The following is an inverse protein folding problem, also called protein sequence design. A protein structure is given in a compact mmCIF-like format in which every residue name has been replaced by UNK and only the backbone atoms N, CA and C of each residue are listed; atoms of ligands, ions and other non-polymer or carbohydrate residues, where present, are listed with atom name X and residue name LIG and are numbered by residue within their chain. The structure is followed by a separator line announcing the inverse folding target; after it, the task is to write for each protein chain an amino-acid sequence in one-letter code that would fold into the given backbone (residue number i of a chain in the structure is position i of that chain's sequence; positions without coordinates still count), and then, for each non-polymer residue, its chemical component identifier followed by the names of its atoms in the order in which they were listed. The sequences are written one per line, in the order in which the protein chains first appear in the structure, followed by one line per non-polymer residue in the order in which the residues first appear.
data_IF_642269184208
#
_entry.id   IF_642269184208
#
_cell.length_a   1.000
_cell.length_b   1.000
_cell.length_c   1.000
_cell.angle_alpha   90.00
_cell.angle_beta   90.00
_cell.angle_gamma   90.00
#
_symmetry.space_group_name_H-M   'P 1'
#
loop_
_entity.id
_entity.type
_entity.pdbx_description
1 polymer ?
#
# COMPACT_ATOMS: atom_id res chain seq x y z
N UNK A 1 -21.95 -35.30 -35.86
CA UNK A 1 -23.41 -35.30 -35.35
C UNK A 1 -23.69 -35.67 -34.29
N UNK A 2 -25.32 -35.23 -33.91
CA UNK A 2 -26.13 -36.08 -32.56
C UNK A 2 -24.92 -35.00 -31.41
N UNK A 3 -25.01 -33.42 -30.74
CA UNK A 3 -26.61 -32.66 -30.33
C UNK A 3 -27.66 -33.62 -29.15
N UNK A 4 -27.21 -32.61 -27.84
CA UNK A 4 -28.02 -32.60 -27.05
C UNK A 4 -28.31 -34.00 -25.79
N UNK A 5 -28.34 -33.62 -24.67
CA UNK A 5 -28.40 -32.09 -23.62
C UNK A 5 -28.26 -32.26 -22.58
N UNK A 6 -27.95 -31.15 -21.82
CA UNK A 6 -28.23 -30.78 -19.95
C UNK A 6 -28.22 -31.81 -18.82
N UNK A 7 -28.08 -32.05 -17.72
CA UNK A 7 -28.52 -31.59 -16.90
C UNK A 7 -27.67 -30.78 -15.61
N UNK A 8 -28.78 -29.92 -15.26
CA UNK A 8 -28.08 -28.70 -14.11
C UNK A 8 -28.63 -28.98 -12.82
N UNK A 9 -27.38 -29.15 -11.68
CA UNK A 9 -27.75 -28.59 -10.19
C UNK A 9 -27.28 -27.49 -10.23
N UNK A 10 -28.39 -26.71 -8.86
CA UNK A 10 -27.97 -25.21 -8.48
C UNK A 10 -27.27 -26.03 -7.04
N UNK A 11 -26.20 -25.40 -6.67
CA UNK A 11 -25.71 -25.39 -4.86
C UNK A 11 -25.51 -23.74 -4.94
N UNK A 12 -26.83 -22.89 -3.92
CA UNK A 12 -26.44 -22.00 -3.72
C UNK A 12 -25.63 -22.70 -1.99
N UNK A 13 -24.86 -21.30 -1.84
CA UNK A 13 -24.18 -21.47 -0.43
C UNK A 13 -23.26 -20.14 -0.59
N UNK A 14 -24.43 -18.98 0.01
CA UNK A 14 -23.72 -17.94 0.70
C UNK A 14 -22.94 -18.49 1.91
N UNK A 15 -21.89 -18.54 2.13
CA UNK A 15 -20.97 -18.18 3.22
C UNK A 15 -20.80 -16.71 3.62
N UNK A 16 -21.90 -16.30 4.39
CA UNK A 16 -21.67 -14.81 5.20
C UNK A 16 -21.11 -15.41 6.37
N UNK A 17 -19.44 -14.70 6.17
CA UNK A 17 -18.64 -14.63 7.54
C UNK A 17 -18.51 -13.42 8.48
N UNK A 18 -19.16 -13.94 9.42
CA UNK A 18 -19.55 -12.95 10.78
C UNK A 18 -18.09 -13.54 11.43
N UNK A 19 -17.51 -12.07 11.75
CA UNK A 19 -16.36 -12.34 12.98
C UNK A 19 -16.93 -12.51 14.18
N UNK A 20 -16.13 -13.56 14.74
CA UNK A 20 -16.76 -14.02 16.11
C UNK A 20 -16.03 -12.65 17.16
N UNK A 21 -17.39 -11.99 17.57
CA UNK A 21 -16.52 -10.61 18.42
C UNK A 21 -15.98 -10.87 19.75
N UNK A 22 -15.35 -12.88 20.07
CA UNK A 22 -15.45 -12.67 21.29
C UNK A 22 -13.82 -12.61 21.94
N UNK A 23 -13.07 -11.42 21.08
CA UNK A 23 -11.75 -11.93 21.12
C UNK A 23 -10.73 -10.24 21.59
N UNK A 24 -12.24 -9.30 21.16
CA UNK A 24 -11.45 -7.74 21.44
C UNK A 24 -11.57 -7.58 22.83
N UNK A 25 -11.15 -6.68 22.59
CA UNK A 25 -10.61 -5.91 23.89
C UNK A 25 -12.04 -4.60 24.10
N UNK A 26 -12.22 -4.14 25.26
CA UNK A 26 -13.63 -3.42 25.62
C UNK A 26 -13.36 -1.98 24.78
N UNK A 27 -12.20 -1.36 24.39
CA UNK A 27 -12.35 -0.30 23.71
C UNK A 27 -12.04 -0.51 21.97
N UNK A 28 -11.75 -2.11 21.41
CA UNK A 28 -11.72 -2.23 20.35
C UNK A 28 -13.74 -2.31 20.24
N UNK A 29 -14.13 -3.08 21.10
CA UNK A 29 -15.57 -3.42 20.80
C UNK A 29 -16.54 -2.33 20.37
N UNK A 30 -15.80 -1.01 21.33
CA UNK A 30 -16.63 0.22 21.32
C UNK A 30 -16.38 1.15 19.75
N UNK A 31 -15.23 0.63 19.44
CA UNK A 31 -14.93 1.30 18.02
C UNK A 31 -15.77 0.42 17.27
N UNK A 32 -15.71 -0.58 17.37
CA UNK A 32 -16.38 -1.65 16.15
C UNK A 32 -18.08 -1.22 16.09
N UNK A 33 -18.53 -0.65 17.38
CA UNK A 33 -19.81 -0.40 17.62
C UNK A 33 -20.02 1.21 16.85
N UNK A 34 -19.40 2.31 16.52
CA UNK A 34 -19.26 3.47 16.06
C UNK A 34 -19.21 3.16 14.47
N UNK A 35 -18.24 2.71 14.05
CA UNK A 35 -18.38 2.31 12.79
C UNK A 35 -19.70 2.00 12.18
N UNK A 36 -20.32 1.08 12.85
CA UNK A 36 -21.01 0.08 12.61
C UNK A 36 -22.40 1.00 12.41
N UNK A 37 -22.53 1.76 13.39
CA UNK A 37 -23.53 2.80 13.28
C UNK A 37 -23.67 4.04 12.31
N UNK A 38 -22.30 4.01 11.63
CA UNK A 38 -22.15 5.06 10.17
C UNK A 38 -22.44 4.55 9.43
N UNK A 39 -22.49 3.11 8.91
CA UNK A 39 -22.66 2.66 7.51
C UNK A 39 -24.16 2.52 7.67
N UNK A 40 -25.50 2.33 8.62
CA UNK A 40 -26.63 2.71 8.67
C UNK A 40 -27.71 3.67 7.94
N UNK A 41 -26.83 4.64 7.30
CA UNK A 41 -27.10 5.67 6.57
C UNK A 41 -25.94 6.04 5.12
N UNK A 42 -25.74 4.65 4.52
CA UNK A 42 -25.14 5.12 3.63
C UNK A 42 -26.61 5.23 2.37
N UNK A 43 -27.45 6.29 2.08
CA UNK A 43 -28.02 6.42 1.11
C UNK A 43 -27.68 5.79 -0.25
N UNK A 44 -28.35 4.98 -0.60
CA UNK A 44 -28.29 4.55 -1.83
C UNK A 44 -27.46 4.92 -3.09
N UNK A 45 -26.40 5.44 -2.58
CA UNK A 45 -25.53 5.90 -3.85
C UNK A 45 -26.52 5.52 -5.26
N UNK A 46 -26.57 5.94 -6.05
CA UNK A 46 -27.34 5.22 -7.30
C UNK A 46 -26.14 5.14 -8.16
N UNK A 47 -26.01 4.07 -8.23
CA UNK A 47 -24.95 3.77 -9.27
C UNK A 47 -24.74 4.23 -10.86
N UNK A 48 -25.82 4.56 -11.02
CA UNK A 48 -25.99 5.62 -12.80
C UNK A 48 -25.07 6.50 -12.77
N UNK A 49 -24.33 6.68 -12.20
CA UNK A 49 -23.27 8.33 -12.55
C UNK A 49 -21.77 7.79 -12.11
N UNK A 50 -21.50 6.31 -12.18
CA UNK A 50 -20.42 6.21 -12.40
C UNK A 50 -19.55 6.31 -13.53
N UNK A 51 -18.37 6.66 -13.66
CA UNK A 51 -17.58 6.62 -14.94
C UNK A 51 -17.71 5.57 -15.54
N UNK A 52 -17.09 5.45 -16.56
CA UNK A 52 -17.18 4.09 -17.49
C UNK A 52 -15.94 3.48 -16.99
N UNK A 53 -15.60 2.36 -17.46
CA UNK A 53 -14.60 1.51 -17.34
C UNK A 53 -13.19 2.56 -17.35
N UNK A 54 -12.49 2.29 -16.06
CA UNK A 54 -11.18 2.58 -16.08
C UNK A 54 -10.25 1.61 -15.94
N UNK A 55 -9.59 2.83 -17.29
CA UNK A 55 -8.31 1.85 -17.58
C UNK A 55 -7.30 2.27 -18.04
N UNK A 56 -5.93 1.52 -17.58
CA UNK A 56 -4.67 1.90 -17.42
C UNK A 56 -4.01 2.93 -18.60
N UNK A 57 -3.38 3.71 -18.75
CA UNK A 57 -3.48 4.73 -19.44
C UNK A 57 -2.22 3.80 -20.78
N UNK A 58 -2.52 3.21 -22.01
CA UNK A 58 -1.15 2.30 -22.33
C UNK A 58 0.05 3.35 -23.05
N UNK A 59 -0.07 4.20 -22.92
CA UNK A 59 1.35 5.16 -23.28
C UNK A 59 2.16 5.16 -21.81
N UNK A 60 1.82 4.91 -21.22
CA UNK A 60 2.66 4.84 -19.98
C UNK A 60 3.21 3.65 -19.21
N UNK A 61 2.42 2.57 -19.91
CA UNK A 61 3.12 1.31 -19.69
C UNK A 61 4.49 1.28 -20.19
N UNK A 62 5.63 0.13 -18.97
CA UNK A 62 6.34 -0.31 -18.87
C UNK A 62 7.28 -0.21 -20.31
N UNK A 63 8.52 1.13 -20.92
CA UNK A 63 8.77 0.94 -21.97
C UNK A 63 8.05 1.90 -23.06
N UNK A 64 6.40 2.30 -23.10
CA UNK A 64 5.71 3.13 -23.22
C UNK A 64 6.27 4.73 -23.68
N UNK A 65 5.48 5.28 -24.79
CA UNK A 65 6.19 6.25 -25.27
C UNK A 65 6.47 7.35 -24.07
N UNK A 66 5.40 7.32 -23.25
CA UNK A 66 5.19 8.53 -22.27
C UNK A 66 5.72 8.05 -20.73
N UNK A 67 6.35 7.00 -20.66
CA UNK A 67 6.64 6.21 -19.61
C UNK A 67 7.77 6.62 -18.93
N UNK A 68 8.15 6.43 -17.60
CA UNK A 68 9.70 6.50 -17.28
C UNK A 68 10.55 5.74 -17.42
N UNK A 69 11.54 6.35 -17.93
CA UNK A 69 12.88 5.07 -17.93
C UNK A 69 13.89 5.81 -17.04
N UNK A 70 14.23 5.12 -15.92
CA UNK A 70 15.18 5.00 -14.99
C UNK A 70 16.09 4.31 -14.88
N UNK A 71 17.45 4.50 -15.19
CA UNK A 71 18.93 3.76 -14.53
C UNK A 71 19.30 3.89 -13.29
N UNK A 72 18.10 2.86 -12.42
CA UNK A 72 18.94 2.94 -11.42
C UNK A 72 19.74 2.42 -10.50
N UNK A 73 20.27 2.98 -9.89
CA UNK A 73 21.83 2.37 -8.66
C UNK A 73 21.05 0.84 -8.02
N UNK A 74 21.15 0.29 -7.60
CA UNK A 74 20.66 -1.03 -6.81
C UNK A 74 21.27 -1.23 -6.02
N UNK A 75 21.11 -0.60 -4.66
CA UNK A 75 21.60 -0.94 -3.42
C UNK A 75 20.82 -2.18 -2.74
N UNK A 76 21.04 -2.97 -2.36
CA UNK A 76 20.92 -4.39 -1.27
C UNK A 76 20.69 -4.27 0.14
N UNK A 77 19.62 -3.37 0.64
CA UNK A 77 19.91 -3.01 2.11
C UNK A 77 19.94 -4.74 3.08
N UNK A 78 20.63 -4.53 4.30
CA UNK A 78 20.16 -6.17 5.26
C UNK A 78 18.73 -5.37 5.82
N UNK A 79 17.38 -6.13 5.61
CA UNK A 79 16.63 -6.33 5.71
C UNK A 79 16.12 -6.55 7.19
N UNK A 80 17.24 -7.22 8.16
CA UNK A 80 17.30 -7.16 9.60
C UNK A 80 17.66 -6.60 10.28
N UNK A 81 18.07 -4.88 9.75
CA UNK A 81 18.77 -4.24 10.40
C UNK A 81 17.17 -2.81 10.57
N UNK A 82 17.60 -1.67 11.54
CA UNK A 82 16.67 -0.97 11.55
C UNK A 82 16.44 0.00 9.80
N UNK A 83 15.32 0.21 10.01
CA UNK A 83 14.80 0.89 8.46
C UNK A 83 15.69 2.58 8.08
N UNK A 84 15.19 3.12 8.87
CA UNK A 84 15.81 4.54 8.57
C UNK A 84 17.49 4.44 8.21
N UNK A 85 18.05 3.35 9.23
CA UNK A 85 19.75 3.46 8.94
C UNK A 85 20.03 2.57 7.66
N UNK A 86 19.31 1.93 7.56
CA UNK A 86 19.57 1.43 6.11
C UNK A 86 19.28 2.03 4.79
N UNK A 87 18.10 3.17 5.18
CA UNK A 87 18.10 4.42 4.15
C UNK A 87 19.44 4.67 3.93
N UNK A 88 19.62 5.58 5.33
CA UNK A 88 21.15 6.90 5.37
C UNK A 88 22.37 5.89 4.57
N UNK A 89 22.61 4.70 5.47
CA UNK A 89 23.98 3.85 4.34
C UNK A 89 23.59 3.89 3.23
N UNK A 90 22.40 3.73 2.35
CA UNK A 90 22.28 3.80 1.01
C UNK A 90 22.35 5.22 0.39
N UNK A 91 21.80 5.80 0.84
CA UNK A 91 22.49 7.62 0.79
C UNK A 91 23.53 7.91 0.62
N UNK A 92 24.69 7.34 1.72
CA UNK A 92 26.23 7.38 2.11
C UNK A 92 26.82 7.02 0.68
N UNK A 93 26.12 5.88 0.24
CA UNK A 93 26.61 5.22 -0.77
C UNK A 93 25.81 5.58 -2.74
N UNK A 94 25.56 7.03 -2.29
CA UNK A 94 24.97 7.83 -3.15
C UNK A 94 23.57 7.19 -4.54
N UNK A 95 22.56 6.40 -2.87
CA UNK A 95 21.62 5.97 -3.92
C UNK A 95 20.66 7.18 -3.84
N UNK A 96 19.73 7.62 -4.88
CA UNK A 96 18.79 8.81 -4.25
C UNK A 96 17.40 8.00 -4.52
N UNK A 97 16.94 8.81 -3.15
CA UNK A 97 15.55 7.75 -2.92
C UNK A 97 14.50 9.04 -3.41
N UNK A 98 13.38 8.69 -3.72
CA UNK A 98 12.09 9.39 -3.51
C UNK A 98 10.97 8.44 -2.71
N UNK A 99 10.00 9.18 -2.20
CA UNK A 99 9.19 8.81 -1.00
C UNK A 99 7.76 9.26 -1.99
N UNK A 100 7.54 8.28 -1.94
CA UNK A 100 5.61 7.97 -1.78
C UNK A 100 4.44 7.41 -1.07
N UNK A 101 3.83 8.30 -1.07
CA UNK A 101 2.70 8.63 -0.07
C UNK A 101 1.50 8.34 -1.05
N UNK A 102 0.97 7.11 -0.75
CA UNK A 102 -0.52 6.76 -1.19
C UNK A 102 -1.32 6.60 -0.25
N UNK A 103 -2.51 7.31 -0.33
CA UNK A 103 -3.67 6.82 0.83
C UNK A 103 -3.53 6.40 2.15
N UNK A 104 -3.06 7.33 2.54
CA UNK A 104 -2.69 7.43 4.32
C UNK A 104 -3.82 7.29 5.19
N UNK A 105 -4.22 6.98 6.11
CA UNK A 105 -5.12 7.13 6.86
C UNK A 105 -4.94 7.52 8.40
N UNK A 106 -5.90 8.27 9.02
CA UNK A 106 -5.65 8.73 10.25
C UNK A 106 -4.96 7.98 11.22
N UNK A 107 -4.90 6.59 11.32
CA UNK A 107 -4.25 5.45 11.87
C UNK A 107 -2.32 5.63 12.00
N UNK A 108 -1.87 5.93 10.38
CA UNK A 108 -0.99 6.10 9.85
C UNK A 108 -0.15 7.48 10.22
N UNK A 109 -0.85 8.26 10.67
CA UNK A 109 -0.58 9.93 10.79
C UNK A 109 0.37 10.20 11.68
N UNK A 110 0.95 9.12 12.73
CA UNK A 110 2.64 9.48 13.45
C UNK A 110 3.59 8.86 12.67
N UNK A 111 3.74 7.90 12.23
CA UNK A 111 4.58 6.93 11.44
C UNK A 111 4.91 7.52 10.14
N UNK A 112 3.60 8.21 9.39
CA UNK A 112 4.18 9.08 7.74
C UNK A 112 4.52 10.39 8.48
N UNK A 113 4.30 10.85 9.70
CA UNK A 113 4.86 12.22 9.86
C UNK A 113 6.60 11.87 10.55
N UNK A 114 6.71 10.75 10.88
CA UNK A 114 8.36 10.66 11.04
C UNK A 114 8.81 10.44 9.86
N UNK A 115 8.13 9.41 8.94
CA UNK A 115 8.86 9.03 7.33
C UNK A 115 9.06 10.62 6.62
N UNK A 116 7.68 11.46 6.85
CA UNK A 116 8.08 13.00 6.24
C UNK A 116 9.44 13.59 7.01
N UNK A 117 9.48 13.82 8.22
CA UNK A 117 10.64 14.51 8.81
C UNK A 117 11.76 13.59 8.14
N UNK A 118 11.55 12.70 8.01
CA UNK A 118 12.85 11.92 8.28
C UNK A 118 13.44 12.36 6.72
N UNK A 119 12.89 11.96 5.60
CA UNK A 119 12.61 12.19 4.39
C UNK A 119 13.44 13.59 4.27
N UNK A 120 12.13 14.88 4.65
CA UNK A 120 12.94 16.16 4.44
C UNK A 120 14.16 16.59 5.22
N UNK A 121 14.97 15.78 6.04
CA UNK A 121 16.35 16.15 6.81
C UNK A 121 17.17 15.32 6.19
N UNK A 122 16.65 14.50 4.71
CA UNK A 122 17.32 14.00 3.99
C UNK A 122 17.40 14.38 2.55
N UNK A 123 16.67 15.69 2.14
CA UNK A 123 16.51 15.83 0.62
C UNK A 123 15.87 15.24 0.29
N UNK A 124 15.13 14.34 0.61
CA UNK A 124 14.31 13.08 -0.35
C UNK A 124 13.28 13.80 -0.88
N UNK A 125 12.90 13.90 -2.22
CA UNK A 125 11.93 14.47 -2.26
C UNK A 125 10.77 13.74 -2.27
N UNK A 126 9.46 14.23 -1.71
CA UNK A 126 8.49 13.76 -1.43
C UNK A 126 7.18 13.49 -2.88
N UNK A 127 6.50 12.59 -2.97
CA UNK A 127 5.46 12.28 -3.81
C UNK A 127 4.11 11.98 -2.96
N UNK A 128 2.90 12.87 -3.05
CA UNK A 128 1.67 12.57 -2.30
C UNK A 128 0.34 12.40 -3.11
N UNK A 129 -0.14 10.76 -3.35
CA UNK A 129 -1.09 10.65 -4.34
C UNK A 129 -2.64 10.70 -3.41
N UNK A 130 -3.36 10.95 -4.06
CA UNK A 130 -4.79 11.38 -3.57
C UNK A 130 -5.67 10.82 -4.93
N UNK A 131 -6.48 9.92 -4.93
CA UNK A 131 -7.45 9.96 -5.24
C UNK A 131 -8.86 10.84 -6.31
N UNK A 132 -8.81 10.66 -7.16
CA UNK A 132 -10.05 11.56 -8.22
C UNK A 132 -11.16 11.14 -7.14
N UNK A 133 -12.21 12.40 -6.72
CA UNK A 133 -13.07 12.70 -5.74
C UNK A 133 -14.58 12.04 -7.27
N UNK A 134 -14.46 11.51 -8.31
CA UNK A 134 -15.17 11.33 -9.18
C UNK A 134 -15.16 9.47 -9.46
N UNK A 135 -14.04 9.13 -8.54
CA UNK A 135 -14.08 7.62 -8.35
C UNK A 135 -14.19 7.16 -6.66
N UNK A 136 -13.40 8.21 -5.91
CA UNK A 136 -13.39 7.32 -4.51
C UNK A 136 -13.84 8.90 -3.62
N UNK A 137 -14.90 8.78 -3.14
CA UNK A 137 -15.36 9.90 -2.55
C UNK A 137 -14.29 10.28 -1.16
N UNK A 138 -13.75 9.38 -0.76
CA UNK A 138 -13.79 9.19 0.91
C UNK A 138 -12.33 9.63 1.63
N UNK A 139 -11.29 10.00 0.68
CA UNK A 139 -9.88 10.45 1.48
C UNK A 139 -9.36 11.26 0.61
N UNK A 140 -8.94 12.40 0.80
CA UNK A 140 -8.39 13.35 0.29
C UNK A 140 -6.97 12.55 1.87
N UNK A 141 -5.85 13.23 1.65
CA UNK A 141 -4.62 13.27 2.52
C UNK A 141 -4.89 14.15 4.08
N UNK A 142 -5.00 13.33 5.12
CA UNK A 142 -5.01 14.07 6.04
C UNK A 142 -4.60 15.60 6.48
N UNK A 143 -4.98 16.54 6.47
CA UNK A 143 -4.86 17.79 6.77
C UNK A 143 -3.36 18.06 7.48
N UNK A 144 -3.13 16.93 8.07
CA UNK A 144 -1.84 17.11 9.43
C UNK A 144 -0.81 16.74 8.11
N UNK A 145 -0.97 16.11 7.51
CA UNK A 145 -0.14 15.38 6.44
C UNK A 145 0.31 16.47 5.56
N UNK A 146 -0.58 16.70 5.02
CA UNK A 146 -0.82 18.50 3.60
C UNK A 146 0.10 19.39 4.17
N UNK A 147 -0.20 19.74 5.96
CA UNK A 147 0.31 20.50 5.91
C UNK A 147 2.17 20.39 6.23
N UNK A 148 2.45 19.08 5.83
CA UNK A 148 3.69 18.80 6.42
C UNK A 148 4.18 18.43 4.83
N UNK A 149 3.39 18.68 4.11
CA UNK A 149 3.86 18.45 2.59
C UNK A 149 5.15 19.52 2.06
N UNK A 150 5.98 19.90 1.29
CA UNK A 150 6.34 20.77 0.06
C UNK A 150 5.33 21.74 -0.13
N UNK A 151 5.24 22.89 -0.08
CA UNK A 151 4.15 23.71 -0.67
C UNK A 151 4.27 23.47 -2.16
N UNK A 152 5.21 23.89 -2.89
CA UNK A 152 5.26 23.83 -4.47
C UNK A 152 5.32 22.54 -5.03
N UNK A 153 5.00 21.58 -4.26
CA UNK A 153 5.25 20.29 -5.05
C UNK A 153 3.53 20.06 -5.72
N UNK A 154 3.91 19.16 -6.95
CA UNK A 154 2.62 19.01 -8.00
C UNK A 154 1.59 18.08 -7.06
N UNK A 155 -0.05 18.52 -6.99
CA UNK A 155 -1.04 17.45 -6.47
C UNK A 155 -0.75 16.41 -7.75
N UNK A 156 -0.54 14.88 -7.55
CA UNK A 156 -0.81 13.76 -7.67
C UNK A 156 -2.17 13.11 -7.72
N UNK A 157 -2.83 12.82 -8.39
CA UNK A 157 -4.12 12.31 -8.87
C UNK A 157 -4.19 11.44 -9.38
N UNK A 158 -4.67 10.52 -8.78
CA UNK A 158 -4.26 8.74 -9.21
C UNK A 158 -6.39 8.47 -9.27
N UNK A 159 -6.47 7.84 -10.81
CA UNK A 159 -8.01 7.37 -10.73
C UNK A 159 -7.85 5.65 -11.01
N UNK A 160 -7.12 5.01 -10.89
CA UNK A 160 -6.50 3.50 -10.67
C UNK A 160 -5.89 3.04 -9.47
N UNK A 161 -4.96 2.06 -9.48
CA UNK A 161 -4.92 1.28 -8.17
C UNK A 161 -3.11 1.85 -7.84
N UNK A 162 -2.53 1.71 -9.27
CA UNK A 162 -1.23 1.98 -9.40
C UNK A 162 -1.02 3.60 -9.26
N UNK A 163 0.09 4.05 -9.10
CA UNK A 163 0.75 5.18 -8.66
C UNK A 163 1.15 5.98 -10.32
N UNK A 164 1.93 4.68 -10.74
CA UNK A 164 1.74 4.77 -12.10
C UNK A 164 1.28 4.81 -13.29
N UNK A 165 -0.25 5.36 -12.87
CA UNK A 165 -1.48 5.61 -13.97
C UNK A 165 -0.93 7.10 -14.13
N UNK A 166 -0.59 7.62 -13.48
CA UNK A 166 -0.49 9.13 -13.76
C UNK A 166 0.73 9.62 -14.23
N UNK A 167 0.00 10.09 -15.49
CA UNK A 167 1.14 10.87 -16.42
C UNK A 167 2.05 11.87 -15.50
N UNK A 168 1.67 12.71 -14.61
CA UNK A 168 2.64 13.74 -13.92
C UNK A 168 3.81 13.36 -13.17
N UNK A 169 3.31 11.96 -12.79
CA UNK A 169 4.12 10.86 -11.58
C UNK A 169 5.20 10.74 -12.53
N UNK A 170 5.28 10.53 -13.84
CA UNK A 170 6.45 10.25 -14.64
C UNK A 170 7.17 10.96 -15.21
N UNK A 171 6.59 12.32 -14.94
CA UNK A 171 7.78 13.74 -15.54
C UNK A 171 8.25 13.93 -14.59
N UNK A 172 7.66 13.64 -13.10
CA UNK A 172 8.68 13.96 -11.56
C UNK A 172 9.55 12.99 -11.86
N UNK A 173 9.46 11.73 -11.79
CA UNK A 173 10.59 10.49 -11.84
C UNK A 173 11.63 10.87 -13.00
N UNK A 174 11.18 11.14 -13.80
CA UNK A 174 12.01 11.89 -14.80
C UNK A 174 12.94 13.44 -14.47
N UNK A 175 12.30 13.75 -14.13
CA UNK A 175 13.22 15.25 -13.27
C UNK A 175 13.97 14.30 -12.38
N UNK A 176 13.81 13.80 -11.12
CA UNK A 176 14.35 13.82 -9.69
C UNK A 176 15.36 12.25 -10.11
N UNK A 177 14.76 11.41 -11.09
CA UNK A 177 15.62 10.42 -11.22
C UNK A 177 16.52 9.70 -9.74
N UNK A 178 14.73 9.09 -9.02
CA UNK A 178 15.28 8.49 -7.95
C UNK A 178 15.96 6.72 -8.59
N UNK A 179 16.62 5.89 -7.63
CA UNK A 179 17.23 5.33 -7.66
C UNK A 179 16.45 4.23 -7.16
N UNK A 180 15.73 4.81 -5.92
CA UNK A 180 14.76 3.71 -5.35
C UNK A 180 13.52 4.78 -4.73
N UNK A 181 12.35 3.85 -4.84
CA UNK A 181 11.02 4.38 -4.11
C UNK A 181 11.34 4.05 -2.55
N UNK A 182 10.76 5.08 -1.70
CA UNK A 182 9.95 4.38 -0.18
C UNK A 182 8.49 4.26 -0.62
N UNK A 183 7.65 3.29 -0.13
CA UNK A 183 6.33 3.34 -0.31
C UNK A 183 5.71 3.54 1.04
N UNK A 184 4.78 4.37 1.71
CA UNK A 184 3.88 4.01 2.53
C UNK A 184 2.12 4.53 2.41
N UNK A 185 1.41 3.71 2.93
CA UNK A 185 -0.38 4.41 2.75
C UNK A 185 -1.49 3.14 3.14
N UNK A 186 -1.95 3.49 2.37
CA UNK A 186 -3.34 2.78 2.70
C UNK A 186 -4.76 2.96 2.35
N UNK A 187 -5.14 1.87 1.26
CA UNK A 187 -6.45 2.24 1.49
C UNK A 187 -7.66 0.84 0.82
N UNK A 188 -6.75 -0.22 1.23
CA UNK A 188 -7.10 -1.55 0.98
C UNK A 188 -6.51 -2.82 -0.15
N UNK A 189 -5.52 -2.77 0.30
CA UNK A 189 -4.53 -3.73 -0.15
C UNK A 189 -3.74 -3.98 -1.46
N UNK A 190 -4.99 -3.30 -2.33
CA UNK A 190 -4.66 -3.27 -4.12
C UNK A 190 -4.00 -1.96 -4.32
N UNK A 191 -3.82 -0.64 -3.97
CA UNK A 191 -2.98 0.14 -3.85
C UNK A 191 -1.64 0.28 -3.89
N UNK A 192 -1.52 -0.15 -2.90
CA UNK A 192 -0.13 -0.16 -2.41
C UNK A 192 0.54 -1.51 -3.64
N UNK A 193 -0.23 -2.43 -3.28
CA UNK A 193 0.19 -4.02 -4.07
C UNK A 193 0.56 -3.47 -5.83
N UNK A 194 -0.48 -2.38 -5.84
CA UNK A 194 -0.51 -2.46 -7.44
C UNK A 194 0.60 -1.27 -7.86
N UNK A 195 0.52 -0.36 -6.49
CA UNK A 195 1.77 0.33 -6.81
C UNK A 195 3.82 -0.20 -7.07
N UNK A 196 3.27 -1.06 -6.13
CA UNK A 196 4.63 -2.03 -6.40
C UNK A 196 5.00 -3.02 -6.67
N UNK A 197 3.71 -4.02 -7.56
CA UNK A 197 4.27 -4.94 -7.87
C UNK A 197 3.01 -4.70 -9.21
N UNK A 198 2.22 -3.80 -9.35
CA UNK A 198 0.85 -4.02 -10.22
C UNK A 198 -0.07 -4.86 -9.90
N UNK A 199 -0.81 -5.18 -11.07
CA UNK A 199 -1.64 -6.46 -11.08
C UNK A 199 -2.06 -6.89 -12.45
N UNK A 200 -2.76 -7.90 -11.95
CA UNK A 200 -3.08 -8.81 -13.65
C UNK A 200 -4.17 -8.75 -13.85
N UNK A 201 -4.73 -9.21 -15.13
CA UNK A 201 -6.41 -8.80 -16.51
C UNK A 201 -6.87 -9.09 -15.34
N UNK A 202 -6.87 -10.77 -14.44
CA UNK A 202 -7.48 -11.21 -14.03
C UNK A 202 -8.10 -10.39 -12.46
N UNK A 203 -7.76 -9.30 -12.31
CA UNK A 203 -7.85 -8.52 -11.04
C UNK A 203 -9.22 -7.67 -11.42
N UNK A 204 -10.39 -8.08 -11.47
CA UNK A 204 -11.70 -7.07 -11.56
C UNK A 204 -11.92 -6.69 -9.96
N UNK A 205 -11.90 -5.23 -10.33
CA UNK A 205 -12.53 -5.12 -9.00
C UNK A 205 -13.34 -3.86 -9.61
N UNK A 206 -14.55 -3.43 -9.05
CA UNK A 206 -15.53 -2.10 -8.68
C UNK A 206 -15.33 -1.69 -10.67
N UNK A 207 -14.60 -0.52 -10.68
CA UNK A 207 -14.85 0.31 -12.28
C UNK A 207 -13.45 -0.49 -12.71
N UNK A 208 -12.42 -0.94 -12.10
CA UNK A 208 -11.07 -0.76 -12.69
C UNK A 208 -11.08 -2.10 -13.22
N UNK A 209 -10.30 -2.06 -14.53
CA UNK A 209 -10.28 -2.90 -15.74
C UNK A 209 -8.88 -3.47 -16.39
N UNK A 210 -8.14 -4.15 -16.57
CA UNK A 210 -7.10 -4.65 -17.05
C UNK A 210 -6.31 -4.48 -16.09
N UNK A 211 -4.72 -4.89 -16.73
CA UNK A 211 -3.38 -4.98 -15.93
C UNK A 211 -2.75 -3.79 -15.80
N UNK A 212 -2.53 -3.22 -14.64
CA UNK A 212 -1.59 -2.11 -14.03
C UNK A 212 -0.46 -2.85 -13.65
N UNK A 213 0.50 -1.70 -13.81
CA UNK A 213 2.17 -1.93 -13.92
C UNK A 213 2.40 -1.12 -12.38
N UNK A 214 3.34 -1.84 -11.81
CA UNK A 214 3.66 -1.17 -10.41
C UNK A 214 5.74 -0.33 -10.35
N UNK A 215 6.05 -0.49 -9.26
CA UNK A 215 7.33 0.06 -9.77
C UNK A 215 8.47 -0.85 -10.14
N UNK A 216 8.08 -2.50 -9.77
CA UNK A 216 8.65 -3.31 -10.17
C UNK A 216 9.16 -3.44 -11.34
N UNK A 217 8.18 -3.46 -12.32
CA UNK A 217 8.11 -3.46 -13.60
C UNK A 217 8.65 -2.31 -14.61
N UNK A 218 8.53 -1.11 -14.00
CA UNK A 218 9.66 -0.07 -14.42
C UNK A 218 10.93 -0.23 -13.75
N UNK A 219 11.40 -1.38 -13.06
CA UNK A 219 12.63 -2.07 -12.76
C UNK A 219 13.05 -0.79 -11.31
N UNK A 220 12.43 -0.13 -10.59
CA UNK A 220 12.55 0.36 -9.24
C UNK A 220 12.80 -0.15 -7.93
N UNK A 221 13.77 -0.22 -7.81
CA UNK A 221 13.90 -1.17 -6.23
C UNK A 221 12.68 -0.11 -5.21
N UNK A 222 12.17 -0.99 -4.47
CA UNK A 222 11.06 -0.52 -3.54
C UNK A 222 11.58 -1.21 -2.18
N UNK A 223 11.50 0.14 -0.74
CA UNK A 223 11.79 0.17 0.02
C UNK A 223 10.40 0.82 0.95
N UNK A 224 10.13 -0.71 2.16
CA UNK A 224 8.68 -0.40 3.07
C UNK A 224 9.29 -0.76 3.97
N UNK A 225 8.33 -0.62 5.59
CA UNK A 225 8.43 -1.07 6.44
C UNK A 225 6.92 -1.53 6.96
N UNK A 226 6.84 -3.05 7.65
CA UNK A 226 5.63 -3.49 8.12
C UNK A 226 4.70 -2.30 8.40
N UNK A 227 5.10 -1.30 9.32
CA UNK A 227 3.68 -0.22 10.35
C UNK A 227 4.03 1.17 9.10
N UNK A 228 4.97 0.80 8.21
CA UNK A 228 4.40 2.36 6.93
C UNK A 228 3.22 2.02 6.04
N UNK A 229 2.98 0.63 5.91
CA UNK A 229 2.00 0.05 5.17
C UNK A 229 0.77 -0.45 5.98
N UNK A 230 -0.57 -0.30 6.02
CA UNK A 230 -1.90 -0.70 6.44
C UNK A 230 -2.27 -1.69 5.98
N UNK A 231 -2.61 -2.80 6.55
CA UNK A 231 -3.32 -4.04 5.53
C UNK A 231 -4.27 -4.42 6.43
N UNK A 232 -5.13 -4.67 6.28
CA UNK A 232 -6.55 -5.46 7.08
C UNK A 232 -6.33 -7.06 7.03
N UNK A 233 -5.41 -7.48 6.28
CA UNK A 233 -5.12 -8.96 5.93
C UNK A 233 -3.32 -8.75 6.26
N UNK A 234 -2.73 -9.97 6.11
CA UNK A 234 -1.47 -10.39 5.71
C UNK A 234 -0.98 -10.29 4.52
N UNK A 235 -1.44 -9.52 3.46
CA UNK A 235 -1.39 -9.46 2.50
C UNK A 235 -0.09 -8.59 2.35
N UNK A 236 0.74 -7.84 2.64
CA UNK A 236 2.34 -6.94 3.42
C UNK A 236 3.15 -8.31 2.86
N UNK A 237 2.87 -9.50 4.07
CA UNK A 237 3.71 -10.68 4.41
C UNK A 237 3.99 -11.19 2.78
N UNK A 238 3.21 -11.69 1.89
CA UNK A 238 2.73 -11.74 0.41
C UNK A 238 3.38 -11.05 -0.59
N UNK A 239 3.51 -10.02 -0.36
CA UNK A 239 4.41 -9.11 -1.60
C UNK A 239 5.89 -9.38 -1.26
N UNK A 240 6.36 -9.99 -3.02
CA UNK A 240 7.70 -11.37 -2.41
C UNK A 240 8.43 -10.62 -3.96
N UNK A 241 9.26 -9.57 -3.97
CA UNK A 241 9.72 -9.30 -5.05
C UNK A 241 11.11 -9.05 -5.47
N UNK A 242 12.00 -9.46 -5.99
CA UNK A 242 13.77 -9.09 -5.64
C UNK A 242 13.89 -7.78 -5.62
N UNK A 243 13.13 -7.07 -5.76
CA UNK A 243 13.42 -5.10 -5.93
C UNK A 243 12.45 -4.76 -4.87
N UNK A 244 12.38 -5.18 -3.97
CA UNK A 244 11.14 -5.35 -2.96
C UNK A 244 12.19 -5.88 -1.83
N UNK A 245 12.09 -4.51 -0.68
CA UNK A 245 12.72 -4.72 0.88
C UNK A 245 11.95 -4.18 1.46
N UNK A 246 11.34 -5.19 2.16
CA UNK A 246 10.13 -5.38 3.33
C UNK A 246 11.57 -5.35 4.73
N UNK A 247 11.15 -4.54 5.67
CA UNK A 247 11.42 -4.07 6.81
C UNK A 247 10.51 -4.90 7.49
N UNK A 248 10.86 -5.53 8.89
CA UNK A 248 10.32 -5.53 10.25
C UNK A 248 10.30 -4.44 11.01
N UNK A 249 9.47 -3.87 11.82
CA UNK A 249 9.55 -2.92 12.78
C UNK A 249 10.25 -3.60 13.90
N UNK A 250 11.34 -3.16 14.29
CA UNK A 250 12.49 -3.33 15.47
C UNK A 250 11.65 -3.87 16.48
N UNK A 251 10.30 -2.87 17.09
CA UNK A 251 10.01 -3.72 18.63
C UNK A 251 8.81 -5.05 17.95
N UNK A 252 8.76 -5.57 16.46
CA UNK A 252 8.38 -6.61 15.91
C UNK A 252 9.05 -7.93 16.51
N UNK A 253 10.34 -7.95 17.07
CA UNK A 253 11.46 -8.65 16.99
C UNK A 253 11.59 -8.64 18.80
N UNK A 254 10.98 -7.87 19.51
CA UNK A 254 10.90 -7.57 21.17
C UNK A 254 9.71 -8.80 21.53
N UNK A 255 9.32 -10.05 20.68
CA UNK A 255 8.51 -10.77 21.16
C UNK A 255 9.48 -11.26 22.75
N UNK A 256 8.91 -11.18 23.84
CA UNK A 256 9.49 -11.85 25.12
C UNK A 256 9.41 -13.29 24.61
N UNK A 257 10.93 -13.56 25.01
CA UNK A 257 11.22 -15.48 25.05
C UNK A 257 9.96 -15.66 26.18
N UNK A 258 9.35 -17.17 25.48
CA UNK A 258 8.37 -17.16 26.56
C UNK A 258 9.37 -18.31 27.62
N UNK A 259 8.65 -17.37 28.79
CA UNK A 259 9.23 -17.82 30.25
C UNK A 259 9.72 -19.54 30.21
N UNK A 260 10.39 -20.23 29.62
CA UNK A 260 11.08 -21.95 30.35
C UNK A 260 10.34 -21.38 32.08
N UNK A 261 9.79 -21.94 32.19
CA UNK A 261 9.29 -22.22 34.02
C UNK A 261 10.16 -23.55 34.16
N UNK A 262 10.93 -23.09 34.89
CA UNK A 262 12.12 -24.08 35.48
C UNK A 262 10.77 -24.42 36.76
N UNK A 263 10.45 -26.31 36.27
CA UNK A 263 10.18 -26.72 37.13
C UNK A 263 10.83 -26.80 38.05
N UNK A 264 10.74 -26.28 39.59
CA UNK A 264 10.93 -26.44 40.53
C UNK A 264 10.36 -27.96 41.32
N UNK A 265 11.60 -28.81 41.32
CA UNK A 265 11.62 -30.14 41.98
C UNK A 265 10.92 -29.95 43.24
N UNK A 266 10.04 -30.84 43.88
CA UNK A 266 9.62 -30.61 44.88
C UNK A 266 10.65 -31.84 45.49
N UNK A 267 11.33 -31.64 46.68
CA UNK A 267 12.13 -32.52 47.43
C UNK A 267 10.80 -33.65 48.08
N UNK A 268 11.04 -35.22 48.03
CA UNK A 268 11.07 -36.08 48.14
C UNK A 268 11.26 -36.21 49.73
N UNK A 269 10.49 -36.11 50.47
CA UNK A 269 10.54 -36.53 52.00
C UNK A 269 9.91 -37.97 51.88
#
# INVERSE_FOLDING_TARGET
MINMAASATNISSTNSFEPNVSDLTTEESEYFRRDSKDIETVNEVKFQDLPGEIIFNQTLIPRGLNAVTLNCKIYKPNVNSEFYFQIEKAIEQNVRFALCIVDVRDSQILRTTQLIQFCKSKSIPIFAFEYSNNICVFEDIPSELKALLPKNQPRLIKETFSIFSVPKFHRELTRVKPDALIVAGSIGECCIKASILGTSDDFKCMLWHDKEYGAVQYGIPVYTQSRLIFSHTKLFDELEHPLLYKFDDITDHIRPQPHIKQRTKKPVK
#
